data_IF_336766824485
#
_entry.id   IF_336766824485
#
_cell.length_a   1.000
_cell.length_b   1.000
_cell.length_c   1.000
_cell.angle_alpha   90.00
_cell.angle_beta   90.00
_cell.angle_gamma   90.00
#
_symmetry.space_group_name_H-M   'P 1'
#
loop_
_entity.id
_entity.type
_entity.pdbx_description
1 polymer ?
#
# COMPACT_ATOMS: atom_id res chain seq x y z
N UNK A 1 -12.90 -4.91 4.44
CA UNK A 1 -12.05 -6.25 3.45
C UNK A 1 -10.64 -6.18 3.97
N UNK A 2 -9.74 -4.94 3.23
CA UNK A 2 -8.76 -4.71 3.63
C UNK A 2 -7.80 -5.27 4.73
N UNK A 3 -8.59 -4.65 5.94
CA UNK A 3 -7.78 -4.61 7.16
C UNK A 3 -8.02 -6.27 7.60
N UNK A 4 -8.57 -6.89 7.03
CA UNK A 4 -8.76 -8.26 6.93
C UNK A 4 -7.41 -9.33 6.75
N UNK A 5 -6.78 -8.64 5.72
CA UNK A 5 -5.79 -9.28 4.84
C UNK A 5 -4.59 -8.69 5.42
N UNK A 6 -4.87 -7.36 5.66
CA UNK A 6 -3.15 -6.95 6.53
C UNK A 6 -3.26 -7.24 8.07
N UNK A 7 -4.28 -7.52 8.40
CA UNK A 7 -4.01 -8.55 9.97
C UNK A 7 -3.80 -9.64 9.70
N UNK A 8 -4.45 -10.46 8.55
CA UNK A 8 -3.58 -11.33 8.46
C UNK A 8 -2.18 -11.69 8.12
N UNK A 9 -1.89 -11.24 7.01
CA UNK A 9 -0.50 -10.76 6.28
C UNK A 9 0.32 -10.45 7.28
N UNK A 10 0.15 -9.56 8.81
CA UNK A 10 1.22 -9.61 9.81
C UNK A 10 1.09 -10.37 11.24
N UNK A 11 -0.61 -10.58 11.59
CA UNK A 11 -0.19 -11.82 12.62
C UNK A 11 0.09 -13.28 11.89
N UNK A 12 -0.61 -13.76 10.92
CA UNK A 12 -0.42 -15.30 10.54
C UNK A 12 1.03 -15.23 9.73
N UNK A 13 1.21 -14.43 8.73
CA UNK A 13 2.24 -14.33 7.43
C UNK A 13 3.28 -13.93 8.33
N UNK A 14 3.24 -13.14 9.50
CA UNK A 14 4.53 -12.69 10.26
C UNK A 14 5.17 -11.68 9.08
N UNK A 15 4.88 -11.08 8.07
CA UNK A 15 5.58 -10.07 7.17
C UNK A 15 5.72 -8.80 8.24
N UNK A 16 6.95 -8.43 7.43
CA UNK A 16 7.32 -6.91 8.08
C UNK A 16 7.01 -5.68 7.56
N UNK A 17 6.30 -5.84 6.55
CA UNK A 17 6.20 -4.78 5.55
C UNK A 17 4.89 -5.19 4.09
N UNK A 18 3.93 -4.58 4.10
CA UNK A 18 3.39 -4.76 2.98
C UNK A 18 3.41 -3.19 1.88
N UNK A 19 3.34 -3.52 0.63
CA UNK A 19 3.33 -2.65 -0.28
C UNK A 19 1.96 -2.63 -1.74
N UNK A 20 1.54 -1.78 -2.07
CA UNK A 20 0.58 -1.44 -2.83
C UNK A 20 0.85 -0.74 -3.50
N UNK A 21 0.79 -1.68 -5.06
CA UNK A 21 1.15 -0.53 -6.48
C UNK A 21 -0.68 0.07 -6.89
N UNK A 22 -0.57 1.21 -7.71
CA UNK A 22 -1.61 1.63 -8.11
C UNK A 22 -1.61 2.80 -9.02
N UNK A 23 -2.45 2.96 -9.94
CA UNK A 23 -2.02 3.96 -11.16
C UNK A 23 -2.50 5.17 -10.24
N UNK A 24 -1.75 6.49 -10.74
CA UNK A 24 -2.79 7.58 -10.24
C UNK A 24 -3.87 7.96 -10.74
N UNK A 25 -4.31 7.52 -11.60
CA UNK A 25 -6.05 7.77 -12.23
C UNK A 25 -7.05 6.91 -10.88
N UNK A 26 -6.18 5.73 -10.49
CA UNK A 26 -7.36 4.91 -9.40
C UNK A 26 -7.14 5.95 -8.44
N UNK A 27 -8.58 6.57 -8.23
CA UNK A 27 -8.45 7.12 -6.89
C UNK A 27 -9.25 6.72 -5.69
N UNK A 28 -10.20 5.50 -6.41
CA UNK A 28 -10.64 4.44 -5.34
C UNK A 28 -9.28 3.87 -4.43
N UNK A 29 -8.68 3.05 -5.28
CA UNK A 29 -7.85 2.11 -4.31
C UNK A 29 -6.54 3.04 -3.78
N UNK A 30 -6.51 5.05 -4.15
CA UNK A 30 -5.81 5.67 -3.07
C UNK A 30 -6.22 6.06 -2.14
N UNK A 31 -8.09 6.18 -1.80
CA UNK A 31 -8.46 6.41 -0.89
C UNK A 31 -8.61 5.29 -0.13
N UNK A 32 -8.61 4.05 -0.68
CA UNK A 32 -8.61 2.90 0.05
C UNK A 32 -7.13 2.50 1.08
N UNK A 33 -6.06 2.17 0.18
CA UNK A 33 -5.01 2.59 0.76
C UNK A 33 -4.69 3.52 1.79
N UNK A 34 -5.14 4.65 1.83
CA UNK A 34 -5.07 6.12 2.62
C UNK A 34 -5.86 5.43 3.93
N UNK A 35 -6.99 5.03 3.86
CA UNK A 35 -8.10 4.58 4.74
C UNK A 35 -7.43 3.62 5.61
N UNK A 36 -6.84 2.23 4.80
CA UNK A 36 -5.85 1.10 5.46
C UNK A 36 -4.76 1.79 6.16
N UNK A 37 -4.36 3.19 6.47
CA UNK A 37 -3.20 3.52 7.18
C UNK A 37 -1.82 3.23 6.59
N UNK A 38 -1.88 3.00 5.11
CA UNK A 38 -0.88 2.87 4.12
C UNK A 38 -0.42 4.00 4.08
N UNK A 39 0.90 4.43 3.68
CA UNK A 39 1.61 5.75 3.35
C UNK A 39 2.42 5.97 2.61
N UNK A 40 2.23 7.15 1.53
CA UNK A 40 2.99 7.10 -0.35
C UNK A 40 4.19 7.02 0.14
N UNK A 41 4.65 6.39 -0.07
CA UNK A 41 6.56 6.08 -0.17
C UNK A 41 7.28 6.63 -2.03
N UNK A 42 6.27 6.39 -3.18
CA UNK A 42 7.01 6.44 -4.53
C UNK A 42 5.80 7.01 -5.27
N UNK A 43 5.75 8.42 -5.66
CA UNK A 43 5.30 9.13 -6.82
C UNK A 43 6.19 9.37 -8.16
N UNK A 44 6.97 8.80 -8.10
CA UNK A 44 7.91 9.42 -9.44
C UNK A 44 6.94 8.48 -10.60
N UNK A 45 7.37 9.32 -11.97
CA UNK A 45 6.72 8.40 -13.27
C UNK A 45 8.15 7.08 -13.56
N UNK A 46 7.86 6.26 -13.47
CA UNK A 46 8.51 4.90 -14.30
C UNK A 46 8.83 5.25 -15.47
N UNK A 47 9.98 5.16 -16.18
CA UNK A 47 10.83 5.48 -17.53
C UNK A 47 9.50 5.12 -18.71
N UNK A 48 8.81 3.88 -18.49
CA UNK A 48 7.67 3.21 -19.29
C UNK A 48 6.53 4.15 -19.15
N UNK A 49 6.41 5.46 -18.62
CA UNK A 49 5.34 6.36 -19.18
C UNK A 49 3.46 6.39 -18.19
N UNK A 50 3.94 5.10 -17.30
CA UNK A 50 2.84 5.02 -16.20
C UNK A 50 2.86 5.39 -15.06
N UNK A 51 2.04 6.34 -15.07
CA UNK A 51 1.97 6.64 -13.36
C UNK A 51 1.46 6.11 -12.36
N UNK A 52 1.93 5.70 -11.23
CA UNK A 52 2.32 4.95 -10.83
C UNK A 52 1.75 5.63 -8.55
N UNK A 53 1.41 5.06 -8.00
CA UNK A 53 1.74 5.79 -6.92
C UNK A 53 1.65 4.30 -6.16
N UNK A 54 2.99 4.12 -4.89
CA UNK A 54 3.53 3.16 -4.21
C UNK A 54 3.20 3.57 -2.59
N UNK A 55 2.07 2.57 -1.94
CA UNK A 55 1.65 3.16 -0.88
C UNK A 55 2.59 1.90 0.31
N UNK A 56 2.80 1.63 1.37
CA UNK A 56 3.25 1.05 2.16
C UNK A 56 2.80 0.88 3.74
N UNK A 57 2.93 -0.47 4.19
CA UNK A 57 2.90 -0.12 5.49
C UNK A 57 3.26 -0.74 6.51
N UNK A 58 3.80 -0.51 7.39
CA UNK A 58 4.78 -1.81 8.29
C UNK A 58 4.05 -2.39 9.66
N UNK A 59 4.59 -3.51 9.47
CA UNK A 59 4.44 -3.72 11.30
C UNK A 59 5.06 -3.23 12.50
N UNK A 60 4.89 -2.30 12.73
CA UNK A 60 5.91 -1.20 13.86
C UNK A 60 5.36 -2.44 15.31
N UNK A 61 6.15 -3.06 15.34
CA UNK A 61 6.24 -4.29 16.59
C UNK A 61 7.16 -2.66 17.91
N UNK A 62 6.43 -1.51 18.26
CA UNK A 62 7.45 -1.01 19.55
C UNK A 62 7.00 -1.86 20.53
#
# INVERSE_FOLDING_TARGET
MCNALINYAFQKLKLEKLTARMFKKNIASIKLSEHCGMKLVKSEPNEDDVDFYEYEITNKTE
#
